data_IF_052721799201
#
_entry.id   IF_052721799201
#
_cell.length_a   1.000
_cell.length_b   1.000
_cell.length_c   1.000
_cell.angle_alpha   90.00
_cell.angle_beta   90.00
_cell.angle_gamma   90.00
#
_symmetry.space_group_name_H-M   'P 1'
#
loop_
_entity.id
_entity.type
_entity.pdbx_description
1 polymer ?
#
# COMPACT_ATOMS: atom_id res chain seq x y z
N UNK A 1 -1.05 -15.26 -6.52
CA UNK A 1 -0.02 -14.22 -6.14
C UNK A 1 -0.99 -13.49 -4.54
N UNK A 2 -1.34 -13.77 -3.64
CA UNK A 2 -1.57 -12.98 -2.17
C UNK A 2 -1.47 -11.12 -2.14
N UNK A 3 -2.34 -10.85 -2.26
CA UNK A 3 -2.33 -9.25 -1.66
C UNK A 3 -2.87 -8.46 -0.44
N UNK A 4 -2.40 -8.15 0.36
CA UNK A 4 -3.05 -7.52 1.15
C UNK A 4 -2.89 -5.85 1.50
N UNK A 5 -4.38 -5.34 1.34
CA UNK A 5 -4.81 -3.89 1.45
C UNK A 5 -4.82 -3.40 2.55
N UNK A 6 -3.67 -2.62 3.39
CA UNK A 6 -3.85 -2.12 5.08
C UNK A 6 -4.19 -0.91 4.97
N UNK A 7 -4.78 -0.26 3.82
CA UNK A 7 -5.03 1.06 3.70
C UNK A 7 -6.60 1.34 3.91
N UNK A 8 -7.51 1.88 4.94
CA UNK A 8 -8.64 2.32 4.70
C UNK A 8 -9.76 2.19 3.88
N UNK A 9 -8.49 4.00 3.22
CA UNK A 9 -9.17 4.36 2.44
C UNK A 9 -9.34 3.59 0.58
N UNK A 10 -8.43 2.69 0.80
CA UNK A 10 -8.73 1.86 -0.08
C UNK A 10 -9.56 0.88 -0.46
N UNK A 11 -10.61 0.48 0.53
CA UNK A 11 -11.78 -0.14 1.00
C UNK A 11 -12.76 0.44 0.04
N UNK A 12 -13.01 1.31 -0.93
CA UNK A 12 -14.16 1.24 -1.48
C UNK A 12 -14.90 0.78 -2.38
N UNK A 13 -15.98 -0.13 -3.22
CA UNK A 13 -15.69 -0.62 -3.84
C UNK A 13 -15.51 -0.60 -5.25
N UNK A 14 -15.08 0.93 -5.67
CA UNK A 14 -14.99 1.15 -7.13
C UNK A 14 -13.45 0.95 -6.77
N UNK A 15 -12.74 1.23 -5.59
CA UNK A 15 -11.42 0.93 -5.96
C UNK A 15 -10.84 -0.73 -5.85
N UNK A 16 -11.62 -1.51 -4.89
CA UNK A 16 -11.74 -2.81 -4.97
C UNK A 16 -11.94 -3.50 -6.27
N UNK A 17 -13.14 -2.74 -7.37
CA UNK A 17 -13.34 -3.01 -8.55
C UNK A 17 -12.42 -3.13 -9.55
N UNK A 18 -11.69 -1.99 -9.36
CA UNK A 18 -11.06 -1.68 -10.58
C UNK A 18 -9.56 -2.68 -10.24
N UNK A 19 -9.44 -2.72 -9.10
CA UNK A 19 -7.96 -3.48 -8.83
C UNK A 19 -8.36 -5.28 -9.19
N UNK A 20 -9.30 -5.54 -8.77
CA UNK A 20 -10.07 -7.16 -9.67
C UNK A 20 -9.53 -6.81 -10.89
N UNK A 21 -10.18 -6.35 -11.71
CA UNK A 21 -10.22 -6.31 -13.07
C UNK A 21 -9.26 -5.71 -13.76
N UNK A 22 -8.04 -5.12 -12.96
CA UNK A 22 -6.53 -4.73 -13.64
C UNK A 22 -5.79 -6.19 -13.49
N UNK A 23 -6.11 -6.66 -12.42
CA UNK A 23 -5.17 -7.73 -12.09
C UNK A 23 -6.04 -8.97 -11.70
N UNK A 24 -6.69 -9.65 -13.03
CA UNK A 24 -7.01 -11.16 -13.06
C UNK A 24 -5.92 -12.06 -12.32
N UNK A 25 -6.50 -12.79 -11.07
CA UNK A 25 -6.02 -13.75 -10.90
C UNK A 25 -4.97 -13.29 -10.07
N UNK A 26 -4.86 -12.43 -9.17
CA UNK A 26 -4.45 -11.73 -7.54
C UNK A 26 -5.37 -11.88 -6.77
N UNK A 27 -5.06 -12.50 -5.66
CA UNK A 27 -5.89 -12.79 -4.35
C UNK A 27 -6.09 -11.39 -3.60
N UNK A 28 -6.57 -10.66 -3.39
CA UNK A 28 -6.67 -9.42 -2.47
C UNK A 28 -7.46 -9.92 -1.51
N UNK A 29 -6.92 -9.32 -0.20
CA UNK A 29 -7.83 -9.18 1.00
C UNK A 29 -7.90 -7.71 1.67
N UNK A 30 -8.63 -7.48 2.56
CA UNK A 30 -8.37 -6.45 3.32
C UNK A 30 -7.76 -6.51 4.65
N UNK A 31 -6.81 -5.89 5.39
CA UNK A 31 -6.45 -5.76 7.03
C UNK A 31 -7.30 -6.39 7.58
N UNK A 32 -8.22 -5.69 7.76
CA UNK A 32 -9.33 -6.48 8.59
C UNK A 32 -10.15 -7.60 8.66
N UNK A 33 -10.17 -8.32 7.57
CA UNK A 33 -10.24 -9.61 7.19
C UNK A 33 -9.20 -10.75 7.48
N UNK A 34 -7.72 -10.27 7.40
CA UNK A 34 -7.04 -11.31 7.86
C UNK A 34 -6.74 -11.56 9.47
N UNK A 35 -6.41 -13.05 9.81
CA UNK A 35 -5.81 -13.36 10.79
C UNK A 35 -4.62 -12.44 11.23
N UNK A 36 -4.13 -12.85 12.26
CA UNK A 36 -2.64 -11.70 12.63
C UNK A 36 -1.24 -13.12 11.84
N UNK A 37 -1.86 -14.20 11.67
CA UNK A 37 -0.91 -15.19 11.19
C UNK A 37 -0.86 -15.28 9.67
N UNK A 38 -1.69 -14.32 9.19
CA UNK A 38 -2.08 -14.69 7.46
C UNK A 38 -0.84 -14.06 6.45
N UNK A 39 -0.30 -15.09 6.06
CA UNK A 39 0.15 -15.12 4.91
C UNK A 39 0.25 -14.30 3.90
N UNK A 40 1.25 -13.41 2.92
CA UNK A 40 0.43 -12.99 2.27
C UNK A 40 2.02 -12.29 1.12
N UNK A 41 2.06 -12.32 0.07
CA UNK A 41 3.02 -12.10 -0.94
C UNK A 41 3.50 -10.50 -0.85
N UNK A 42 2.59 -9.41 -1.00
CA UNK A 42 2.61 -8.07 -1.10
C UNK A 42 1.62 -7.39 0.29
N UNK A 43 2.30 -6.16 0.93
CA UNK A 43 1.22 -5.52 1.09
C UNK A 43 1.05 -4.09 1.02
N UNK A 44 0.01 -3.27 0.59
CA UNK A 44 -0.14 -2.68 0.22
C UNK A 44 -0.71 -1.50 0.90
N UNK A 45 -0.12 -0.21 1.66
CA UNK A 45 -0.36 0.37 2.63
C UNK A 45 -0.03 1.98 2.31
N UNK A 46 -0.49 3.00 3.18
CA UNK A 46 0.36 4.31 3.35
C UNK A 46 1.70 4.17 4.44
N UNK A 47 1.00 3.75 5.57
CA UNK A 47 1.51 3.01 6.85
C UNK A 47 1.06 1.98 7.05
N UNK A 48 1.86 1.36 8.52
CA UNK A 48 1.73 0.19 8.61
C UNK A 48 0.52 0.09 9.77
N UNK A 49 -0.23 -0.74 9.90
CA UNK A 49 -1.44 -0.72 10.78
C UNK A 49 -0.88 -1.00 11.92
N UNK A 50 -1.72 -0.20 12.83
CA UNK A 50 -0.53 0.19 14.51
C UNK A 50 -0.84 -1.33 15.31
N UNK A 51 -1.63 -2.33 15.03
CA UNK A 51 -1.85 -3.67 15.52
C UNK A 51 -0.93 -4.68 14.36
N UNK A 52 -0.17 -4.49 13.48
CA UNK A 52 0.59 -4.93 12.63
C UNK A 52 1.94 -5.07 13.60
N UNK A 53 2.20 -6.29 14.12
CA UNK A 53 3.79 -6.11 14.60
C UNK A 53 4.75 -6.79 13.87
N UNK A 54 4.78 -7.46 13.21
CA UNK A 54 5.62 -7.71 11.81
C UNK A 54 5.36 -7.69 10.51
N UNK A 55 5.94 -8.08 9.25
CA UNK A 55 5.82 -8.79 7.82
C UNK A 55 5.76 -10.24 8.35
N UNK A 56 5.03 -10.77 7.74
CA UNK A 56 5.55 -12.67 7.29
C UNK A 56 6.69 -12.56 6.18
N UNK A 57 7.17 -14.03 6.81
CA UNK A 57 8.63 -13.70 5.76
C UNK A 57 8.45 -14.41 4.45
N UNK A 58 6.72 -14.74 4.10
CA UNK A 58 6.55 -14.57 2.79
C UNK A 58 6.82 -13.02 1.88
N UNK A 59 6.37 -12.20 2.38
CA UNK A 59 6.26 -10.62 1.99
C UNK A 59 7.39 -10.30 1.40
N UNK A 60 7.50 -9.90 -0.05
CA UNK A 60 8.59 -9.50 -1.13
C UNK A 60 8.69 -8.16 -1.35
N UNK A 61 7.29 -7.64 -0.91
CA UNK A 61 7.76 -6.24 -1.41
C UNK A 61 6.27 -5.09 -0.37
N UNK A 62 6.49 -3.89 0.04
CA UNK A 62 5.34 -2.90 0.70
C UNK A 62 5.07 -2.05 -0.25
N UNK A 63 3.75 -2.25 -1.05
CA UNK A 63 3.52 -0.77 -2.05
C UNK A 63 2.67 0.05 -0.94
N UNK A 64 4.08 1.15 -1.29
CA UNK A 64 3.48 2.66 -0.59
C UNK A 64 2.01 3.39 -1.49
N UNK A 65 0.95 3.72 -0.94
CA UNK A 65 -0.26 4.21 -1.46
C UNK A 65 0.17 5.28 -1.45
N UNK A 66 1.36 6.29 -1.28
CA UNK A 66 2.15 7.34 -1.55
C UNK A 66 3.18 7.46 -2.15
N UNK A 67 3.23 9.09 -2.44
CA UNK A 67 4.69 9.59 -3.11
C UNK A 67 5.77 9.39 -2.45
N UNK A 68 5.51 9.56 -1.30
CA UNK A 68 6.62 9.46 0.05
C UNK A 68 6.80 8.33 0.81
N UNK A 69 7.46 8.00 0.76
CA UNK A 69 7.35 6.44 2.02
C UNK A 69 8.62 6.71 3.47
N UNK A 70 8.70 7.79 3.59
CA UNK A 70 8.86 8.30 5.31
C UNK A 70 8.62 7.23 6.10
N UNK A 71 7.12 7.58 6.16
CA UNK A 71 6.47 6.74 7.43
C UNK A 71 6.46 5.32 6.84
N UNK A 72 7.30 4.84 6.13
CA UNK A 72 7.14 3.27 6.24
C UNK A 72 8.89 2.94 6.34
N UNK A 73 9.31 3.78 5.78
CA UNK A 73 10.73 3.90 5.56
C UNK A 73 11.41 3.81 6.75
N UNK A 74 11.06 4.57 7.97
CA UNK A 74 12.05 4.92 8.92
C UNK A 74 10.89 4.37 10.39
N UNK A 75 9.95 3.48 9.95
CA UNK A 75 9.38 2.74 10.85
C UNK A 75 10.12 1.16 10.86
N UNK A 76 10.45 1.05 12.79
CA UNK A 76 11.35 -0.08 12.48
C UNK A 76 10.78 -1.46 12.67
N UNK A 77 9.43 -1.81 12.39
CA UNK A 77 9.11 -3.21 11.87
C UNK A 77 9.49 -3.36 10.34
N UNK A 78 9.88 -2.37 9.80
CA UNK A 78 9.92 -3.02 8.42
C UNK A 78 11.69 -3.12 8.55
N UNK A 79 11.92 -4.35 7.68
CA UNK A 79 13.15 -4.90 7.55
C UNK A 79 14.24 -4.31 6.61
N UNK A 80 15.49 -4.25 7.26
CA UNK A 80 16.12 -3.46 6.48
C UNK A 80 16.37 -3.60 5.11
N UNK A 81 16.85 -5.11 4.29
CA UNK A 81 16.40 -5.41 3.01
C UNK A 81 14.98 -5.52 2.27
N UNK A 82 14.21 -5.02 2.80
CA UNK A 82 12.86 -4.78 2.35
C UNK A 82 12.69 -3.85 1.43
N UNK A 83 12.12 -4.19 0.06
CA UNK A 83 11.49 -3.64 -0.72
C UNK A 83 10.36 -2.85 -0.74
N UNK A 84 10.40 -1.32 -0.77
CA UNK A 84 9.39 -0.54 -0.47
C UNK A 84 9.43 0.62 -2.56
N UNK A 85 8.22 0.18 -2.58
CA UNK A 85 7.98 0.83 -4.00
C UNK A 85 6.98 1.77 -3.81
N UNK A 86 7.27 3.04 -3.94
CA UNK A 86 6.10 4.11 -3.97
C UNK A 86 5.22 4.35 -5.16
N UNK A 87 4.30 4.83 -5.24
CA UNK A 87 3.06 5.33 -6.43
C UNK A 87 3.41 6.45 -6.61
N UNK A 88 3.72 6.12 -8.08
CA UNK A 88 4.04 7.17 -9.06
C UNK A 88 2.46 7.02 -10.38
N UNK A 89 2.08 8.40 -9.84
CA UNK A 89 0.66 8.76 -10.50
C UNK A 89 0.60 10.14 -11.20
N UNK A 90 0.65 10.08 -12.72
CA UNK A 90 0.44 11.73 -13.15
C UNK A 90 -0.52 12.54 -12.70
N UNK A 91 -1.72 11.66 -11.87
CA UNK A 91 -2.96 12.54 -11.78
C UNK A 91 -2.28 13.68 -9.93
N UNK A 92 -1.00 12.85 -9.43
CA UNK A 92 -0.65 13.31 -8.20
C UNK A 92 -0.10 14.49 -8.45
N UNK A 93 1.23 14.65 -9.68
CA UNK A 93 1.86 15.45 -10.42
C UNK A 93 0.56 16.50 -10.49
N UNK A 94 0.22 16.43 -11.62
CA UNK A 94 -1.25 17.80 -12.12
C UNK A 94 -1.65 18.17 -10.81
N UNK A 95 -2.14 17.51 -9.71
CA UNK A 95 -2.87 18.36 -8.46
C UNK A 95 -1.99 19.05 -7.70
N UNK A 96 0.10 18.70 -7.80
CA UNK A 96 0.79 20.16 -7.10
C UNK A 96 1.07 21.06 -8.39
N UNK A 97 1.12 20.39 -9.47
CA UNK A 97 1.80 21.67 -10.43
C UNK A 97 0.33 22.81 -10.34
N UNK A 98 -1.29 21.89 -10.36
CA UNK A 98 -2.08 23.20 -9.99
C UNK A 98 -2.04 23.87 -9.02
N UNK A 99 -1.51 23.69 -7.82
CA UNK A 99 -1.73 23.89 -6.26
C UNK A 99 -0.88 24.93 -6.29
N UNK A 100 0.85 24.52 -6.59
CA UNK A 100 1.52 25.44 -7.23
C UNK A 100 1.16 26.75 -7.95
N UNK A 101 0.68 26.37 -8.77
CA UNK A 101 0.90 27.52 -10.05
C UNK A 101 -0.50 28.60 -9.45
N UNK A 102 -1.74 28.08 -8.66
CA UNK A 102 -2.77 28.46 -7.85
C UNK A 102 -2.09 29.82 -7.01
N UNK A 103 -1.34 28.82 -5.85
CA UNK A 103 -0.72 29.58 -5.18
C UNK A 103 0.41 30.76 -5.44
N UNK A 104 0.24 31.05 -6.56
CA UNK A 104 1.87 31.80 -7.21
C UNK A 104 0.63 33.55 -7.75
#
# INVERSE_FOLDING_TARGET
MRVVLADPLAYSEAFDTALRSACPGVEFRRWTDCAPDTDYDLLVTWAFPPDMAKLPASTRAVLCLGAGTDQLTSDPRLPDDMPVVRLRDPAQAQQILDYAMHAA
#
